data_IF_151307356645
#
_entry.id   IF_151307356645
#
_cell.length_a   1.000
_cell.length_b   1.000
_cell.length_c   1.000
_cell.angle_alpha   90.00
_cell.angle_beta   90.00
_cell.angle_gamma   90.00
#
_symmetry.space_group_name_H-M   'P 1'
#
loop_
_entity.id
_entity.type
_entity.pdbx_description
1 polymer ?
#
# COMPACT_ATOMS: atom_id res chain seq x y z
N UNK A 1 -22.51 -20.61 -23.14
CA UNK A 1 -21.35 -20.56 -22.04
C UNK A 1 -21.84 -20.74 -20.80
N UNK A 2 -20.63 -21.65 -20.11
CA UNK A 2 -20.98 -22.19 -18.44
C UNK A 2 -20.81 -21.28 -17.70
N UNK A 3 -22.02 -21.11 -16.47
CA UNK A 3 -21.67 -19.94 -15.63
C UNK A 3 -20.18 -20.14 -15.29
N UNK A 4 -19.24 -21.32 -15.16
CA UNK A 4 -18.00 -21.31 -14.28
C UNK A 4 -17.42 -20.45 -15.29
N UNK A 5 -17.35 -20.77 -16.53
CA UNK A 5 -16.48 -20.03 -17.78
C UNK A 5 -16.92 -18.26 -17.41
N UNK A 6 -17.74 -17.90 -17.39
CA UNK A 6 -18.48 -16.71 -17.07
C UNK A 6 -17.28 -15.70 -15.68
N UNK A 7 -17.50 -16.94 -14.87
CA UNK A 7 -16.73 -15.98 -13.79
C UNK A 7 -15.38 -15.96 -13.57
N UNK A 8 -14.81 -17.51 -14.17
CA UNK A 8 -13.72 -16.97 -14.33
C UNK A 8 -12.61 -16.04 -15.23
N UNK A 9 -13.79 -15.42 -16.52
CA UNK A 9 -13.41 -14.43 -17.05
C UNK A 9 -13.50 -13.34 -16.40
N UNK A 10 -14.49 -13.42 -15.60
CA UNK A 10 -14.82 -11.46 -14.60
C UNK A 10 -13.42 -12.06 -13.69
N UNK A 11 -12.98 -12.92 -12.77
CA UNK A 11 -12.11 -13.11 -12.30
C UNK A 11 -10.75 -12.69 -13.03
N UNK A 12 -10.37 -12.93 -13.74
CA UNK A 12 -8.99 -12.93 -14.95
C UNK A 12 -9.35 -11.07 -15.46
N UNK A 13 -10.54 -10.58 -15.75
CA UNK A 13 -10.32 -9.48 -15.95
C UNK A 13 -9.65 -8.12 -14.65
N UNK A 14 -10.76 -8.51 -13.80
CA UNK A 14 -10.71 -8.17 -12.54
C UNK A 14 -9.47 -8.14 -12.08
N UNK A 15 -8.83 -9.10 -12.01
CA UNK A 15 -6.86 -9.42 -11.67
C UNK A 15 -6.19 -8.42 -12.51
N UNK A 16 -6.16 -8.51 -13.84
CA UNK A 16 -5.80 -7.39 -14.74
C UNK A 16 -6.14 -5.68 -14.63
N UNK A 17 -7.20 -5.86 -14.37
CA UNK A 17 -7.50 -3.91 -13.93
C UNK A 17 -6.72 -4.02 -12.44
N UNK A 18 -6.64 -5.11 -11.62
CA UNK A 18 -5.79 -4.25 -10.67
C UNK A 18 -4.57 -4.39 -9.88
N UNK A 19 -3.53 -5.40 -11.44
CA UNK A 19 -2.18 -5.31 -11.63
C UNK A 19 -1.66 -3.85 -12.43
N UNK A 20 -2.85 -3.17 -13.39
CA UNK A 20 -3.04 -2.16 -14.15
C UNK A 20 -2.81 -0.79 -13.03
N UNK A 21 -3.85 -1.03 -11.96
CA UNK A 21 -4.21 -0.09 -10.45
C UNK A 21 -2.68 0.07 -10.30
N UNK A 22 -1.97 -0.89 -9.52
CA UNK A 22 -0.86 -1.48 -9.10
C UNK A 22 0.45 -0.72 -9.23
N UNK A 23 0.79 -0.90 -10.90
CA UNK A 23 1.56 -0.45 -12.16
C UNK A 23 1.38 1.10 -11.79
N UNK A 24 0.40 1.89 -12.20
CA UNK A 24 -0.30 2.88 -12.46
C UNK A 24 -0.23 3.96 -10.74
N UNK A 25 -0.01 3.38 -9.64
CA UNK A 25 0.34 3.84 -8.42
C UNK A 25 1.49 3.83 -8.55
N UNK A 26 2.14 2.95 -8.66
CA UNK A 26 3.40 2.69 -8.35
C UNK A 26 4.62 3.90 -9.30
N UNK A 27 3.87 3.96 -10.22
CA UNK A 27 4.52 5.46 -11.70
C UNK A 27 3.87 6.41 -11.01
N UNK A 28 3.04 6.59 -10.70
CA UNK A 28 2.19 7.84 -9.77
C UNK A 28 2.86 8.48 -8.36
N UNK A 29 3.56 7.77 -7.61
CA UNK A 29 4.12 8.26 -6.53
C UNK A 29 5.22 9.28 -6.55
N UNK A 30 4.67 10.39 -5.60
CA UNK A 30 5.52 11.51 -5.78
C UNK A 30 7.12 10.99 -4.98
N UNK A 31 8.14 11.26 -5.59
CA UNK A 31 9.00 11.87 -4.87
C UNK A 31 9.03 12.40 -3.87
N UNK A 32 9.48 12.04 -2.77
CA UNK A 32 9.34 12.59 -1.52
C UNK A 32 10.22 13.62 -1.25
N UNK A 33 10.16 14.94 -0.50
CA UNK A 33 11.40 15.96 0.05
C UNK A 33 12.44 15.36 0.87
N UNK A 34 13.35 16.17 0.70
CA UNK A 34 15.22 15.77 1.08
C UNK A 34 14.59 15.70 2.71
N UNK A 35 14.20 14.71 3.56
CA UNK A 35 14.21 14.07 4.41
C UNK A 35 15.45 12.95 5.12
N UNK A 36 15.67 12.79 6.22
CA UNK A 36 15.90 12.11 6.69
C UNK A 36 15.23 11.30 7.77
N UNK A 37 14.16 11.96 8.18
CA UNK A 37 13.56 11.24 9.71
C UNK A 37 12.25 10.19 8.62
N UNK A 38 12.68 8.75 8.83
CA UNK A 38 11.94 7.80 8.18
C UNK A 38 10.65 7.60 9.15
N UNK A 39 10.21 8.21 9.87
CA UNK A 39 8.83 8.56 10.62
C UNK A 39 7.80 9.34 9.54
N UNK A 40 8.33 10.19 8.89
CA UNK A 40 8.03 11.29 8.35
C UNK A 40 7.99 10.91 6.65
N UNK A 41 8.94 10.09 6.03
CA UNK A 41 8.60 9.52 5.29
C UNK A 41 7.91 8.29 4.80
N UNK A 42 7.54 7.46 6.06
CA UNK A 42 6.45 6.50 5.74
C UNK A 42 4.92 7.21 5.86
N UNK A 43 5.07 8.45 6.68
CA UNK A 43 3.62 9.20 6.34
C UNK A 43 3.45 9.96 5.04
N UNK A 44 4.65 10.35 4.84
CA UNK A 44 4.31 10.75 3.36
C UNK A 44 4.56 9.88 2.61
N UNK A 45 4.60 8.67 2.84
CA UNK A 45 4.23 7.36 1.61
C UNK A 45 2.83 7.10 1.82
N UNK A 46 2.29 7.01 3.17
CA UNK A 46 1.04 6.23 3.32
C UNK A 46 -0.16 7.68 2.61
N UNK A 47 0.43 8.86 2.98
CA UNK A 47 -0.42 9.95 2.18
C UNK A 47 -0.40 10.03 0.68
N UNK A 48 0.74 9.80 0.21
CA UNK A 48 0.58 9.67 -1.34
C UNK A 48 -0.39 8.82 -1.97
N UNK A 49 -0.36 7.29 -0.97
CA UNK A 49 -1.00 5.77 -1.48
C UNK A 49 -2.45 6.91 -1.74
N UNK A 50 -2.56 7.56 0.05
CA UNK A 50 -4.45 7.80 0.09
C UNK A 50 -4.58 9.16 -0.80
N UNK A 51 -4.11 9.76 -1.24
CA UNK A 51 -4.44 10.80 -1.95
C UNK A 51 -4.45 10.03 -3.50
N UNK A 52 -3.68 9.34 -4.21
CA UNK A 52 -3.76 8.63 -5.29
C UNK A 52 -5.54 7.88 -5.44
N UNK A 53 -5.84 6.98 -4.33
CA UNK A 53 -6.51 6.72 -4.18
C UNK A 53 -7.82 7.42 -4.30
N UNK A 54 -7.81 8.37 -3.32
CA UNK A 54 -9.31 9.62 -3.51
C UNK A 54 -8.89 10.51 -4.97
N UNK A 55 -8.24 10.20 -6.05
CA UNK A 55 -8.17 10.83 -7.29
C UNK A 55 -8.94 9.66 -8.03
N UNK A 56 -8.03 8.56 -8.02
CA UNK A 56 -8.72 7.06 -8.92
C UNK A 56 -9.79 6.20 -8.22
N UNK A 57 -10.69 6.25 -7.91
CA UNK A 57 -11.86 5.43 -6.60
C UNK A 57 -11.83 3.69 -7.32
N UNK A 58 -12.09 4.07 -8.95
CA UNK A 58 -11.68 2.31 -9.09
C UNK A 58 -10.84 1.91 -8.44
N UNK A 59 -9.63 2.26 -8.74
CA UNK A 59 -8.45 1.40 -8.32
C UNK A 59 -8.23 1.84 -7.15
N UNK A 60 -8.79 2.78 -5.85
CA UNK A 60 -8.95 2.01 -4.91
C UNK A 60 -9.74 1.10 -4.42
N UNK A 61 -10.88 1.41 -5.31
CA UNK A 61 -12.05 -0.38 -4.86
C UNK A 61 -10.83 -1.49 -4.97
N UNK A 62 -10.18 -1.48 -6.32
CA UNK A 62 -9.29 -2.50 -6.78
C UNK A 62 -8.28 -3.23 -5.68
N UNK A 63 -7.69 -1.74 -5.24
CA UNK A 63 -6.71 -2.12 -4.11
C UNK A 63 -6.61 -2.33 -2.75
N UNK A 64 -8.20 -1.83 -2.61
CA UNK A 64 -8.75 -2.30 -0.76
C UNK A 64 -9.41 -3.72 -1.00
N UNK A 65 -9.80 -3.80 -2.13
CA UNK A 65 -10.89 -5.21 -2.27
C UNK A 65 -10.43 -6.43 -3.01
N UNK A 66 -9.18 -6.75 -3.10
CA UNK A 66 -8.60 -7.36 -4.26
C UNK A 66 -8.96 -8.73 -4.29
N UNK A 67 -9.09 -9.49 -5.77
CA UNK A 67 -9.82 -10.69 -5.91
C UNK A 67 -8.82 -11.61 -6.01
N UNK A 68 -7.36 -11.57 -5.99
CA UNK A 68 -6.60 -12.55 -5.67
C UNK A 68 -5.68 -12.31 -4.89
N UNK A 69 -5.49 -13.38 -3.67
CA UNK A 69 -4.23 -12.72 -3.05
C UNK A 69 -2.75 -13.53 -3.38
N UNK A 70 -2.15 -13.71 -4.35
CA UNK A 70 -1.41 -13.92 -4.74
C UNK A 70 -1.09 -12.20 -5.53
N UNK A 71 -2.11 -11.72 -6.50
CA UNK A 71 -1.72 -10.16 -7.26
C UNK A 71 -1.61 -9.29 -5.77
N UNK A 72 -2.24 -9.48 -5.05
CA UNK A 72 -1.91 -8.73 -3.74
C UNK A 72 -0.76 -8.94 -2.76
N UNK A 73 -0.53 -9.87 -2.70
CA UNK A 73 0.84 -10.38 -2.13
C UNK A 73 2.28 -9.77 -2.84
N UNK A 74 1.92 -9.80 -4.28
CA UNK A 74 3.27 -9.49 -5.17
C UNK A 74 2.78 -7.67 -4.99
N UNK A 75 1.81 -7.01 -5.01
CA UNK A 75 1.71 -5.64 -4.79
C UNK A 75 2.40 -5.27 -3.61
N UNK A 76 1.77 -5.71 -2.66
CA UNK A 76 2.68 -5.60 -1.52
C UNK A 76 4.46 -5.66 -1.46
N UNK A 77 4.84 -6.60 -1.95
CA UNK A 77 5.72 -6.79 -2.20
C UNK A 77 6.39 -5.81 -2.89
N UNK A 78 6.23 -5.39 -4.00
CA UNK A 78 6.53 -4.46 -4.91
C UNK A 78 6.53 -3.02 -4.18
N UNK A 79 5.41 -2.65 -3.02
CA UNK A 79 5.17 -1.33 -2.31
C UNK A 79 6.34 -1.40 -1.52
N UNK A 80 6.57 -2.36 -0.85
CA UNK A 80 7.19 -2.76 0.52
C UNK A 80 8.57 -2.40 -0.08
N UNK A 81 9.33 -2.94 -1.48
CA UNK A 81 10.45 -2.49 -1.77
C UNK A 81 10.67 -1.33 -2.12
N UNK A 82 9.70 -0.63 -2.52
CA UNK A 82 9.99 0.89 -3.05
C UNK A 82 9.94 1.47 -1.72
N UNK A 83 8.71 1.23 -0.54
CA UNK A 83 9.64 2.05 0.49
C UNK A 83 11.01 1.39 1.48
N UNK A 84 11.39 0.40 1.27
CA UNK A 84 12.53 0.59 1.61
C UNK A 84 13.75 0.81 1.21
N UNK A 85 14.02 1.15 -0.22
CA UNK A 85 14.51 1.53 -1.47
C UNK A 85 14.88 2.95 -0.52
N UNK A 86 13.21 3.61 -0.42
CA UNK A 86 13.22 5.51 0.25
C UNK A 86 13.96 5.18 1.30
N UNK A 87 13.81 4.44 2.12
CA UNK A 87 14.21 4.36 3.50
C UNK A 87 15.83 5.15 3.97
N UNK A 88 16.44 3.48 2.96
CA UNK A 88 17.75 2.78 2.50
C UNK A 88 18.95 3.72 1.97
N UNK A 89 18.05 4.76 0.85
CA UNK A 89 18.56 5.48 0.17
C UNK A 89 19.10 6.70 0.68
N UNK A 90 17.55 7.16 1.84
CA UNK A 90 17.89 8.35 2.24
C UNK A 90 18.86 8.05 3.45
N UNK A 91 19.41 7.37 3.47
CA UNK A 91 19.94 7.03 4.90
C UNK A 91 19.67 7.48 5.99
N UNK A 92 17.88 7.40 5.96
CA UNK A 92 17.28 7.21 7.21
C UNK A 92 16.95 6.03 8.30
N UNK A 93 17.16 4.76 7.31
CA UNK A 93 17.30 3.76 8.28
C UNK A 93 18.56 2.96 7.53
N UNK A 94 19.15 1.75 8.48
CA UNK A 94 20.05 1.20 8.07
C UNK A 94 19.62 -0.58 6.80
N UNK A 95 20.39 -0.96 5.10
CA UNK A 95 19.98 -1.55 5.24
C UNK A 95 20.23 -2.96 5.89
N UNK A 96 19.07 -4.04 5.96
CA UNK A 96 19.10 -5.48 6.52
C UNK A 96 17.71 -6.08 6.06
N UNK A 97 17.74 -7.49 5.55
CA UNK A 97 16.47 -8.15 5.57
C UNK A 97 15.42 -8.21 6.27
N UNK A 98 16.38 -7.97 7.30
CA UNK A 98 14.53 -7.63 8.23
C UNK A 98 13.96 -6.32 8.51
N UNK A 99 14.74 -5.37 7.77
CA UNK A 99 13.58 -4.20 7.75
C UNK A 99 13.17 -4.17 6.44
N UNK A 100 13.85 -4.93 5.11
CA UNK A 100 13.48 -5.21 3.90
C UNK A 100 11.66 -6.27 4.04
N UNK A 101 11.89 -7.04 5.18
CA UNK A 101 10.77 -7.74 5.46
C UNK A 101 9.72 -6.61 6.03
N UNK A 102 10.19 -5.84 6.87
CA UNK A 102 8.91 -5.39 7.75
C UNK A 102 8.12 -4.00 6.78
N UNK A 103 9.20 -3.85 5.34
CA UNK A 103 8.71 -2.70 5.00
C UNK A 103 7.79 -3.08 3.79
N UNK A 104 7.50 -4.46 3.72
CA UNK A 104 6.23 -5.56 2.87
C UNK A 104 5.30 -5.40 3.99
N UNK A 105 5.63 -5.30 5.14
CA UNK A 105 4.66 -5.59 5.87
C UNK A 105 3.75 -4.08 6.03
N UNK A 106 4.97 -3.26 6.26
CA UNK A 106 4.30 -1.35 6.55
C UNK A 106 3.60 -1.26 5.47
N UNK A 107 3.85 -1.76 3.96
CA UNK A 107 2.53 -1.41 2.86
C UNK A 107 1.28 -1.80 2.97
N UNK A 108 1.39 -2.96 3.84
CA UNK A 108 -0.07 -3.96 3.61
C UNK A 108 -1.06 -3.20 5.16
N UNK A 109 -0.14 -2.56 5.91
CA UNK A 109 -1.06 -2.65 6.82
C UNK A 109 -1.72 -1.16 7.12
N UNK A 110 -1.62 -0.30 6.39
CA UNK A 110 -2.56 1.26 6.07
C UNK A 110 -4.01 0.61 5.47
N UNK A 111 -3.75 -0.55 4.62
CA UNK A 111 -4.72 -0.70 3.23
C UNK A 111 -5.85 -1.76 4.71
N UNK A 112 -5.88 -2.44 5.61
CA UNK A 112 -6.63 -2.94 6.04
C UNK A 112 -7.30 -2.11 7.23
N UNK A 113 -6.53 -0.45 7.91
CA UNK A 113 -7.71 0.66 7.95
C UNK A 113 -8.33 0.92 7.14
N UNK A 114 -7.92 1.43 6.06
CA UNK A 114 -8.19 2.06 5.08
C UNK A 114 -9.76 1.35 4.55
N UNK A 115 -9.37 -0.25 4.09
CA UNK A 115 -10.61 -1.34 3.70
C UNK A 115 -11.81 -1.10 4.27
N UNK A 116 -11.32 -0.81 6.28
CA UNK A 116 -12.04 -0.53 7.26
C UNK A 116 -13.25 0.62 6.78
N UNK A 117 -12.38 1.41 6.77
CA UNK A 117 -13.09 3.38 6.45
C UNK A 117 -13.90 3.10 5.45
N UNK A 118 -13.47 2.25 4.06
CA UNK A 118 -14.34 2.40 3.00
C UNK A 118 -15.58 1.22 3.15
N UNK A 119 -15.81 0.36 4.06
CA UNK A 119 -17.01 -0.14 4.49
C UNK A 119 -17.71 0.45 4.83
N UNK A 120 -17.00 0.93 6.20
CA UNK A 120 -18.40 1.91 7.41
C UNK A 120 -18.37 2.76 7.04
N UNK A 121 -17.79 3.42 5.85
CA UNK A 121 -17.78 5.32 5.74
C UNK A 121 -18.08 5.64 4.04
N UNK A 122 -18.12 4.03 3.47
CA UNK A 122 -17.77 4.72 2.28
C UNK A 122 -16.56 5.61 1.56
N UNK A 123 -15.65 5.65 2.11
CA UNK A 123 -14.92 6.65 1.71
C UNK A 123 -13.16 6.23 2.53
N UNK A 124 -12.38 7.18 2.55
CA UNK A 124 -10.63 7.26 3.25
C UNK A 124 -11.04 8.42 3.89
N UNK A 125 -12.26 8.49 4.92
CA UNK A 125 -11.70 9.27 6.19
C UNK A 125 -10.24 10.08 6.87
N UNK A 126 -10.17 11.23 7.32
CA UNK A 126 -9.05 11.99 8.10
C UNK A 126 -8.81 10.92 8.88
N UNK A 127 -9.58 10.43 9.94
CA UNK A 127 -9.73 9.95 10.88
C UNK A 127 -8.66 8.39 10.87
N UNK A 128 -9.87 7.53 9.54
CA UNK A 128 -9.14 6.34 9.57
C UNK A 128 -7.77 6.32 8.72
N UNK A 129 -7.46 7.91 8.49
CA UNK A 129 -6.09 7.90 8.27
C UNK A 129 -4.85 8.12 9.05
N UNK A 130 -5.52 8.88 9.77
CA UNK A 130 -4.49 9.29 10.76
C UNK A 130 -4.16 7.80 11.82
N UNK A 131 -5.27 6.71 11.65
CA UNK A 131 -4.75 5.70 12.29
C UNK A 131 -4.05 4.67 11.45
N UNK A 132 -3.92 4.97 10.05
CA UNK A 132 -3.43 4.00 9.18
C UNK A 132 -2.03 4.50 8.98
N UNK A 133 -1.64 5.58 9.59
CA UNK A 133 -0.21 6.40 9.51
C UNK A 133 0.72 5.44 10.79
N UNK A 134 -0.33 5.68 11.49
CA UNK A 134 -0.33 5.67 13.04
C UNK A 134 0.30 3.50 13.15
N UNK A 135 -0.85 2.81 12.54
CA UNK A 135 -0.50 1.78 12.63
C UNK A 135 1.18 1.45 11.76
N UNK A 136 1.22 1.93 10.65
CA UNK A 136 2.56 2.00 10.24
C UNK A 136 3.59 1.74 10.74
N UNK A 137 3.64 3.16 11.30
CA UNK A 137 4.93 3.69 12.07
C UNK A 137 5.46 3.16 13.42
N UNK A 138 3.92 2.75 14.33
CA UNK A 138 4.21 1.80 15.39
C UNK A 138 4.93 0.57 15.19
N UNK A 139 4.44 -0.37 13.95
CA UNK A 139 5.10 -1.34 13.47
C UNK A 139 6.56 -1.28 13.27
N UNK A 140 7.02 -0.31 12.17
CA UNK A 140 7.94 -0.12 12.06
C UNK A 140 9.22 0.39 13.20
N UNK A 141 8.83 1.06 13.70
CA UNK A 141 9.28 1.39 15.34
C UNK A 141 9.74 0.09 15.97
N UNK A 142 8.35 -0.75 16.15
CA UNK A 142 8.92 -2.15 17.25
C UNK A 142 10.10 -2.57 16.72
N UNK A 143 9.87 -2.97 14.88
CA UNK A 143 10.97 -3.16 14.41
C UNK A 143 12.73 -2.82 14.62
N UNK A 144 12.71 -1.75 14.44
CA UNK A 144 13.90 -0.74 14.72
C UNK A 144 14.50 -1.05 16.17
N UNK A 145 13.63 -0.96 16.78
CA UNK A 145 14.15 -0.90 18.62
C UNK A 145 14.40 -2.47 18.93
N UNK A 146 14.15 -3.84 18.52
CA UNK A 146 14.41 -4.86 18.68
C UNK A 146 15.44 -5.33 17.72
#
# INVERSE_FOLDING_TARGET
MSLYYFFDSIGVLLDTLYRRAVQKMLAELPTPPATQDWRELVGLYADSVRAFYLDNRVEMILGLMPVSHESYNQACQAFGKALYELLTERGAISKSQKVARACAIVAELPDLVWRKSLIERGSLTPAYHKEAKRVAIAYLESVLES
#
